data_IF_328155064670
#
_entry.id   IF_328155064670
#
_cell.length_a   1.000
_cell.length_b   1.000
_cell.length_c   1.000
_cell.angle_alpha   90.00
_cell.angle_beta   90.00
_cell.angle_gamma   90.00
#
_symmetry.space_group_name_H-M   'P 1'
#
loop_
_entity.id
_entity.type
_entity.pdbx_description
1 polymer ?
#
# COMPACT_ATOMS: atom_id res chain seq x y z
N UNK A 1 -50.97 -7.59 21.83
CA UNK A 1 -49.72 -7.14 22.25
C UNK A 1 -48.97 -6.27 21.11
N UNK A 2 -48.50 -5.16 21.54
CA UNK A 2 -47.46 -4.29 20.53
C UNK A 2 -46.08 -4.63 21.22
N UNK A 3 -45.83 -5.11 19.90
CA UNK A 3 -43.82 -5.33 19.85
C UNK A 3 -43.16 -4.21 21.36
N UNK A 4 -42.40 -4.67 21.71
CA UNK A 4 -41.65 -3.71 23.09
C UNK A 4 -40.36 -3.36 22.58
N UNK A 5 -40.77 -1.90 21.87
CA UNK A 5 -40.34 -0.64 21.21
C UNK A 5 -38.93 -0.58 21.98
N UNK A 6 -38.57 -0.91 22.96
CA UNK A 6 -37.06 -0.66 23.85
C UNK A 6 -36.48 -1.89 23.12
N UNK A 7 -36.85 -2.95 23.09
CA UNK A 7 -36.17 -4.04 22.08
C UNK A 7 -35.92 -3.85 20.73
N UNK A 8 -36.70 -3.50 20.13
CA UNK A 8 -36.91 -2.94 18.92
C UNK A 8 -35.62 -1.97 18.78
N UNK A 9 -35.70 -0.56 19.55
CA UNK A 9 -34.77 0.24 19.89
C UNK A 9 -33.30 -0.59 20.07
N UNK A 10 -33.15 -1.57 20.88
CA UNK A 10 -31.86 -2.55 20.90
C UNK A 10 -31.36 -3.16 20.27
N UNK A 11 -32.18 -3.88 19.42
CA UNK A 11 -31.95 -4.39 17.90
C UNK A 11 -31.40 -3.52 16.80
N UNK A 12 -32.05 -2.27 17.06
CA UNK A 12 -31.39 -1.68 15.48
C UNK A 12 -30.16 -0.92 16.26
N UNK A 13 -29.66 -0.61 17.39
CA UNK A 13 -28.44 -0.37 18.02
C UNK A 13 -26.98 -1.23 17.55
N UNK A 14 -27.68 -2.15 17.43
CA UNK A 14 -26.59 -3.55 17.79
C UNK A 14 -26.60 -3.82 16.44
N UNK A 15 -27.76 -3.58 15.21
CA UNK A 15 -27.26 -3.78 13.83
C UNK A 15 -26.26 -2.76 13.45
N UNK A 16 -26.33 -1.38 13.47
CA UNK A 16 -26.19 -0.11 13.58
C UNK A 16 -23.85 -0.60 14.41
N UNK A 17 -24.01 -1.01 15.14
CA UNK A 17 -22.86 -1.17 15.64
C UNK A 17 -22.07 -2.16 14.90
N UNK A 18 -22.98 -3.63 14.67
CA UNK A 18 -22.21 -4.22 13.97
C UNK A 18 -21.77 -3.62 12.05
N UNK A 19 -22.69 -3.25 11.92
CA UNK A 19 -22.17 -2.80 10.43
C UNK A 19 -21.27 -1.39 10.71
N UNK A 20 -21.03 -0.72 11.50
CA UNK A 20 -19.63 -0.26 11.66
C UNK A 20 -18.93 -0.15 11.98
N UNK A 21 -18.46 -1.77 12.97
CA UNK A 21 -17.17 -2.48 13.24
C UNK A 21 -17.39 -2.87 12.17
N UNK A 22 -17.69 -3.30 11.34
CA UNK A 22 -17.60 -4.41 10.34
C UNK A 22 -16.66 -3.66 9.32
N UNK A 23 -17.35 -1.98 9.08
CA UNK A 23 -16.56 -1.26 8.28
C UNK A 23 -15.61 -1.04 8.62
N UNK A 24 -15.34 -0.40 9.62
CA UNK A 24 -13.94 -0.29 9.78
C UNK A 24 -12.99 -1.58 9.62
N UNK A 25 -13.51 -3.10 10.43
CA UNK A 25 -12.39 -4.24 9.87
C UNK A 25 -12.04 -4.06 8.91
N UNK A 26 -13.21 -3.80 7.38
CA UNK A 26 -12.62 -3.53 5.83
C UNK A 26 -11.84 -2.50 5.96
N UNK A 27 -11.78 -1.99 6.37
CA UNK A 27 -11.19 -0.39 6.07
C UNK A 27 -9.35 -0.89 6.78
N UNK A 28 -9.09 -1.57 8.10
CA UNK A 28 -7.97 -1.74 8.33
C UNK A 28 -7.11 -2.82 7.90
N UNK A 29 -8.08 -3.89 7.00
CA UNK A 29 -7.82 -4.70 6.03
C UNK A 29 -7.35 -4.20 4.98
N UNK A 30 -7.92 -3.37 4.25
CA UNK A 30 -7.59 -2.81 3.50
C UNK A 30 -6.19 -2.26 3.50
N UNK A 31 -5.90 -1.66 4.13
CA UNK A 31 -4.47 -0.95 4.94
C UNK A 31 -3.33 -2.06 4.89
N UNK A 32 -3.67 -3.00 5.73
CA UNK A 32 -2.79 -4.18 6.02
C UNK A 32 -2.48 -4.58 4.52
N UNK A 33 -3.32 -5.00 3.37
CA UNK A 33 -3.18 -5.67 2.18
C UNK A 33 -2.07 -4.38 0.83
N UNK A 34 -2.72 -3.00 1.44
CA UNK A 34 -1.45 -2.29 0.80
C UNK A 34 -0.57 -1.99 1.29
N UNK A 35 -0.18 -2.11 3.06
CA UNK A 35 1.01 -2.31 3.25
C UNK A 35 1.91 -3.17 3.06
N UNK A 36 1.32 -4.48 2.85
CA UNK A 36 2.20 -5.45 2.36
C UNK A 36 2.60 -5.65 0.69
N UNK A 37 1.95 -5.04 -0.35
CA UNK A 37 1.94 -4.74 -1.16
C UNK A 37 3.14 -3.44 -1.56
N UNK A 38 3.24 -2.44 -1.03
CA UNK A 38 4.27 -1.58 -0.87
C UNK A 38 5.61 -2.55 -0.70
N UNK A 39 5.26 -3.24 0.67
CA UNK A 39 6.63 -3.68 1.32
C UNK A 39 7.18 -4.52 -0.53
N UNK A 40 6.45 -5.66 -0.81
CA UNK A 40 6.53 -6.65 -1.46
C UNK A 40 7.45 -5.64 -2.98
N UNK A 41 6.43 -4.72 -3.48
CA UNK A 41 6.88 -3.83 -4.32
C UNK A 41 8.34 -3.26 -4.04
N UNK A 42 8.56 -2.68 -3.15
CA UNK A 42 10.26 -2.20 -3.01
C UNK A 42 11.31 -3.37 -2.45
N UNK A 43 10.68 -4.55 -1.95
CA UNK A 43 11.42 -5.89 -2.15
C UNK A 43 11.30 -5.88 -3.86
N UNK A 44 10.98 -6.24 -4.75
CA UNK A 44 11.16 -6.35 -6.43
C UNK A 44 12.24 -5.50 -6.68
N UNK A 45 12.16 -4.12 -6.38
CA UNK A 45 13.08 -2.98 -7.32
C UNK A 45 13.90 -2.78 -6.41
N UNK A 46 14.43 -3.73 -5.16
CA UNK A 46 15.66 -3.46 -4.49
C UNK A 46 16.87 -3.93 -5.24
N UNK A 47 17.03 -5.33 -5.98
CA UNK A 47 17.99 -5.81 -6.78
C UNK A 47 17.93 -4.97 -8.46
N UNK A 48 16.66 -4.53 -8.81
CA UNK A 48 16.91 -3.72 -9.91
C UNK A 48 17.64 -2.62 -9.86
N UNK A 49 17.82 -1.78 -8.40
CA UNK A 49 18.33 -0.69 -8.14
C UNK A 49 20.05 -1.35 -7.88
N UNK A 50 20.24 -1.98 -7.45
CA UNK A 50 21.69 -2.88 -7.30
C UNK A 50 22.50 -3.26 -8.78
N UNK A 51 21.50 -3.50 -9.37
CA UNK A 51 21.96 -3.80 -10.81
C UNK A 51 22.18 -1.98 -11.63
N UNK A 52 21.30 -1.25 -10.88
CA UNK A 52 21.57 -0.10 -11.72
C UNK A 52 22.99 0.52 -11.55
N UNK A 53 23.12 0.44 -9.72
CA UNK A 53 23.89 0.97 -9.00
C UNK A 53 25.76 0.34 -9.61
N UNK A 54 25.07 -0.97 -9.82
CA UNK A 54 26.77 -1.79 -10.58
C UNK A 54 26.48 -1.18 -11.79
N UNK A 55 25.96 -1.12 -13.16
CA UNK A 55 26.01 -0.76 -14.21
C UNK A 55 26.41 0.63 -14.51
N UNK A 56 26.37 1.33 -13.22
CA UNK A 56 26.56 2.93 -13.58
C UNK A 56 28.29 3.20 -13.17
N UNK A 57 29.26 2.03 -12.44
CA UNK A 57 30.56 2.14 -12.50
C UNK A 57 30.74 1.73 -13.87
N UNK A 58 30.27 1.38 -15.03
CA UNK A 58 30.59 1.10 -16.21
C UNK A 58 31.87 1.86 -16.81
N UNK A 59 31.99 1.07 -17.41
CA UNK A 59 33.30 1.72 -18.27
C UNK A 59 32.86 1.82 -19.60
N UNK A 60 31.92 1.74 -20.33
CA UNK A 60 30.80 1.67 -21.28
C UNK A 60 29.91 3.06 -20.92
N UNK A 61 30.28 4.01 -22.13
CA UNK A 61 29.29 5.51 -21.60
C UNK A 61 27.76 4.79 -22.09
N UNK A 62 27.44 4.26 -22.77
CA UNK A 62 25.72 3.42 -22.88
C UNK A 62 25.37 2.93 -21.54
N UNK A 63 26.31 1.96 -20.76
CA UNK A 63 26.11 1.54 -19.77
C UNK A 63 25.13 2.18 -18.67
N UNK A 64 26.72 3.18 -18.93
CA UNK A 64 26.14 4.35 -17.11
C UNK A 64 25.31 5.25 -17.82
N UNK A 65 24.70 5.40 -19.11
CA UNK A 65 23.66 6.49 -19.08
C UNK A 65 22.13 5.52 -18.89
N UNK A 66 22.55 4.43 -18.98
CA UNK A 66 20.67 2.98 -18.71
C UNK A 66 20.84 3.19 -17.37
N UNK A 67 22.15 3.29 -16.39
CA UNK A 67 21.67 3.04 -15.36
C UNK A 67 21.40 4.19 -14.46
N UNK A 68 21.81 5.51 -15.09
CA UNK A 68 21.25 6.70 -14.98
C UNK A 68 19.89 7.08 -14.74
N UNK A 69 19.10 6.07 -15.90
CA UNK A 69 17.63 6.50 -16.38
C UNK A 69 17.01 5.38 -15.19
N UNK A 70 17.58 3.95 -15.03
CA UNK A 70 17.44 3.21 -13.93
C UNK A 70 16.76 3.58 -12.95
N UNK A 71 18.27 4.35 -11.82
CA UNK A 71 17.94 4.88 -10.65
C UNK A 71 16.84 5.78 -10.88
N UNK A 72 17.17 7.03 -11.52
CA UNK A 72 15.72 7.98 -11.46
C UNK A 72 14.62 7.58 -12.05
N UNK A 73 14.37 6.15 -12.53
CA UNK A 73 12.74 5.91 -12.41
C UNK A 73 12.56 4.89 -11.58
N UNK A 74 13.39 4.32 -10.73
CA UNK A 74 12.93 3.33 -9.28
C UNK A 74 13.52 4.73 -8.21
N UNK A 75 13.51 5.68 -8.23
CA UNK A 75 13.92 6.42 -7.13
C UNK A 75 12.28 6.90 -7.16
N UNK A 76 11.73 7.21 -8.23
CA UNK A 76 10.57 7.60 -8.56
C UNK A 76 8.89 6.66 -8.32
N UNK A 77 9.66 5.63 -8.69
CA UNK A 77 8.44 4.47 -7.98
C UNK A 77 8.69 4.26 -7.02
N UNK A 78 9.71 4.16 -5.81
CA UNK A 78 9.16 4.16 -4.18
C UNK A 78 9.25 5.48 -4.23
N UNK A 79 9.41 6.85 -4.13
CA UNK A 79 8.54 7.95 -3.93
C UNK A 79 6.77 7.52 -4.26
N UNK A 80 6.69 7.18 -5.22
CA UNK A 80 5.02 6.73 -5.76
C UNK A 80 4.37 6.15 -4.55
N UNK A 81 5.45 5.08 -4.53
CA UNK A 81 5.01 4.16 -3.33
C UNK A 81 5.63 4.59 -2.03
N UNK A 82 5.65 5.90 -1.17
CA UNK A 82 6.00 6.61 -0.20
C UNK A 82 4.90 7.03 -0.27
N UNK A 83 4.05 8.25 -1.53
CA UNK A 83 2.88 8.91 -1.43
C UNK A 83 1.44 8.11 -1.16
N UNK A 84 1.12 6.93 -1.50
CA UNK A 84 0.14 6.18 -1.47
C UNK A 84 0.04 5.32 0.43
N UNK A 85 0.97 6.10 1.52
CA UNK A 85 1.19 5.30 2.54
C UNK A 85 -0.12 6.81 3.42
N UNK A 86 0.19 8.05 2.62
CA UNK A 86 -0.45 9.21 3.30
C UNK A 86 -1.84 9.71 3.17
N UNK A 87 -2.53 8.56 1.85
CA UNK A 87 -3.65 8.68 1.06
C UNK A 87 -4.38 7.43 1.73
#
# INVERSE_FOLDING_TARGET
MTPDRSAEDQALIDALTTRATTAEQALVQRDATMSKLRHDLRGILSPAMLMADRLSGSVDPIARRTAETLIKTIERADAALKATRQT
#
